data_IF_817178999320
#
_entry.id   IF_817178999320
#
_cell.length_a   1.000
_cell.length_b   1.000
_cell.length_c   1.000
_cell.angle_alpha   90.00
_cell.angle_beta   90.00
_cell.angle_gamma   90.00
#
_symmetry.space_group_name_H-M   'P 1'
#
loop_
_entity.id
_entity.type
_entity.pdbx_description
1 polymer ?
#
# COMPACT_ATOMS: atom_id res chain seq x y z
N UNK A 1 -22.78 -15.07 0.76
CA UNK A 1 -22.67 -16.55 -0.29
C UNK A 1 -21.02 -16.00 -0.14
N UNK A 2 -20.23 -16.97 0.44
CA UNK A 2 -19.08 -17.03 0.84
C UNK A 2 -18.33 -17.82 -0.77
N UNK A 3 -17.59 -16.46 -1.66
CA UNK A 3 -17.47 -17.00 -2.78
C UNK A 3 -16.52 -18.26 -2.59
N UNK A 4 -16.62 -19.20 -3.04
CA UNK A 4 -15.28 -20.01 -3.33
C UNK A 4 -14.47 -19.76 -3.72
N UNK A 5 -13.00 -19.58 -3.00
CA UNK A 5 -11.35 -19.77 -4.04
C UNK A 5 -11.64 -20.06 -4.78
N UNK A 6 -12.28 -21.53 -5.28
CA UNK A 6 -12.64 -21.75 -6.86
C UNK A 6 -13.05 -20.77 -7.74
N UNK A 7 -13.87 -19.63 -7.36
CA UNK A 7 -14.70 -19.25 -8.16
C UNK A 7 -14.28 -18.20 -9.10
N UNK A 8 -12.71 -17.29 -8.66
CA UNK A 8 -11.84 -16.84 -9.16
C UNK A 8 -10.29 -16.99 -8.83
N UNK A 9 -9.62 -17.65 -9.17
CA UNK A 9 -8.30 -17.43 -8.76
C UNK A 9 -7.39 -16.39 -9.72
N UNK A 10 -8.18 -16.23 -10.72
CA UNK A 10 -7.25 -15.35 -11.68
C UNK A 10 -6.62 -13.71 -11.25
N UNK A 11 -7.61 -13.48 -10.26
CA UNK A 11 -8.28 -12.10 -10.07
C UNK A 11 -6.89 -11.99 -8.55
N UNK A 12 -7.31 -13.79 -7.87
CA UNK A 12 -6.05 -13.05 -7.01
C UNK A 12 -4.22 -13.72 -7.52
N UNK A 13 -4.64 -14.49 -8.11
CA UNK A 13 -3.19 -14.50 -8.92
C UNK A 13 -2.46 -12.88 -9.90
N UNK A 14 -3.00 -12.14 -10.19
CA UNK A 14 -3.57 -10.88 -10.61
C UNK A 14 -2.75 -10.20 -9.32
N UNK A 15 -3.27 -9.78 -8.93
CA UNK A 15 -3.19 -8.58 -7.36
C UNK A 15 -1.73 -9.37 -6.92
N UNK A 16 -1.12 -10.26 -6.47
CA UNK A 16 0.28 -11.24 -6.22
C UNK A 16 1.21 -10.82 -7.44
N UNK A 17 1.19 -10.96 -8.39
CA UNK A 17 1.65 -10.63 -9.18
C UNK A 17 2.30 -9.27 -9.38
N UNK A 18 0.83 -8.10 -9.65
CA UNK A 18 1.13 -7.04 -9.21
C UNK A 18 1.96 -6.60 -7.71
N UNK A 19 1.60 -6.79 -6.83
CA UNK A 19 2.32 -6.82 -5.27
C UNK A 19 3.82 -7.13 -4.73
N UNK A 20 3.49 -8.47 -5.73
CA UNK A 20 5.34 -8.67 -4.83
C UNK A 20 6.45 -8.63 -5.92
N UNK A 21 5.82 -8.81 -7.43
CA UNK A 21 6.57 -8.77 -8.41
C UNK A 21 6.95 -7.69 -9.30
N UNK A 22 5.65 -7.11 -9.70
CA UNK A 22 6.08 -5.91 -11.04
C UNK A 22 5.85 -4.40 -9.83
N UNK A 23 4.82 -4.16 -8.82
CA UNK A 23 5.38 -3.05 -8.39
C UNK A 23 6.20 -2.64 -7.00
N UNK A 24 7.19 -3.80 -6.98
CA UNK A 24 8.50 -3.40 -6.00
C UNK A 24 9.76 -3.16 -7.00
N UNK A 25 9.44 -4.24 -8.19
CA UNK A 25 10.14 -3.63 -9.31
C UNK A 25 10.55 -2.19 -9.80
N UNK A 26 9.09 -1.77 -10.17
CA UNK A 26 8.64 -0.59 -11.25
C UNK A 26 8.96 0.41 -9.97
N UNK A 27 8.53 0.27 -8.81
CA UNK A 27 8.60 1.21 -7.94
C UNK A 27 10.48 1.70 -7.74
N UNK A 28 10.96 1.09 -7.41
CA UNK A 28 12.48 1.05 -7.34
C UNK A 28 13.36 1.14 -8.70
N UNK A 29 13.07 1.14 -10.20
CA UNK A 29 13.05 1.76 -11.46
C UNK A 29 12.81 3.16 -11.42
N UNK A 30 11.64 3.21 -11.21
CA UNK A 30 11.69 4.83 -10.84
C UNK A 30 11.68 5.39 -9.92
N UNK A 31 12.58 5.18 -8.80
CA UNK A 31 13.01 5.73 -7.90
C UNK A 31 14.38 6.03 -8.20
N UNK A 32 14.90 5.62 -9.29
CA UNK A 32 16.20 5.52 -9.74
C UNK A 32 16.34 6.49 -10.87
N UNK A 33 15.26 5.87 -11.89
CA UNK A 33 15.60 7.00 -12.90
C UNK A 33 15.21 8.34 -12.37
N UNK A 34 13.99 8.52 -11.73
CA UNK A 34 13.96 9.84 -11.54
C UNK A 34 14.95 10.43 -10.72
N UNK A 35 15.42 9.89 -9.68
CA UNK A 35 16.46 11.05 -8.59
C UNK A 35 17.81 10.57 -9.02
N UNK A 36 18.23 9.23 -9.88
CA UNK A 36 19.54 9.24 -10.16
C UNK A 36 19.74 9.89 -11.62
N UNK A 37 18.97 10.16 -12.15
CA UNK A 37 19.46 10.43 -13.60
C UNK A 37 18.39 11.94 -13.81
N UNK A 38 17.04 11.89 -13.79
CA UNK A 38 16.18 12.80 -14.32
C UNK A 38 16.81 13.87 -13.34
N UNK A 39 16.71 14.19 -12.04
CA UNK A 39 16.69 14.84 -11.04
C UNK A 39 18.03 15.14 -10.18
N UNK A 40 18.91 14.10 -10.97
CA UNK A 40 20.21 14.26 -10.68
C UNK A 40 21.08 15.91 -10.14
N UNK A 41 21.03 16.92 -10.83
CA UNK A 41 21.53 17.86 -11.09
C UNK A 41 20.94 18.50 -10.11
N UNK A 42 19.79 18.52 -9.69
CA UNK A 42 18.53 18.86 -8.47
C UNK A 42 18.76 18.40 -7.12
N UNK A 43 19.70 17.86 -6.75
CA UNK A 43 19.32 17.46 -5.70
C UNK A 43 20.95 16.57 -5.18
N UNK A 44 21.20 16.35 -3.99
CA UNK A 44 22.51 16.17 -3.25
C UNK A 44 22.23 14.15 -3.34
N UNK A 45 23.63 14.01 -3.60
CA UNK A 45 23.42 12.10 -4.07
C UNK A 45 22.84 11.65 -2.57
N UNK A 46 22.96 11.83 -1.59
CA UNK A 46 22.28 11.59 0.15
C UNK A 46 20.82 11.93 -0.28
N UNK A 47 20.20 12.75 -0.35
CA UNK A 47 18.75 13.06 -0.46
C UNK A 47 18.35 11.91 -1.21
N UNK A 48 18.81 11.89 -2.72
CA UNK A 48 18.38 10.77 -3.91
C UNK A 48 18.58 9.26 -3.18
N UNK A 49 19.65 8.94 -2.39
CA UNK A 49 19.48 7.73 -1.81
C UNK A 49 18.31 7.76 -0.87
N UNK A 50 17.68 8.29 0.15
CA UNK A 50 17.25 8.63 0.75
C UNK A 50 15.54 8.63 0.10
N UNK A 51 15.49 9.13 -0.95
CA UNK A 51 13.93 9.19 -1.40
C UNK A 51 13.56 8.00 -2.41
N UNK A 52 14.83 7.51 -3.04
CA UNK A 52 14.61 5.79 -3.25
C UNK A 52 14.46 4.86 -2.35
N UNK A 53 15.18 5.45 -0.75
CA UNK A 53 14.63 4.14 -0.28
C UNK A 53 13.38 4.19 0.11
N UNK A 54 12.33 5.82 0.50
CA UNK A 54 11.07 5.79 0.86
C UNK A 54 10.25 5.29 -0.22
N UNK A 55 10.58 5.53 -1.50
CA UNK A 55 9.83 5.11 -2.61
C UNK A 55 10.15 2.99 -2.60
N UNK A 56 11.21 2.71 -2.41
CA UNK A 56 11.29 1.46 -2.39
C UNK A 56 10.19 0.86 -0.95
N UNK A 57 10.23 1.26 0.19
CA UNK A 57 9.21 1.01 1.26
C UNK A 57 8.27 1.47 0.98
N UNK A 58 7.81 2.04 0.30
CA UNK A 58 6.27 2.50 -0.40
C UNK A 58 5.85 1.05 -0.99
N UNK A 59 6.36 1.10 -2.02
CA UNK A 59 6.40 -0.09 -3.40
C UNK A 59 6.09 -1.75 -2.68
N UNK A 60 7.10 -1.81 -1.55
CA UNK A 60 7.16 -3.44 -1.49
C UNK A 60 5.88 -3.68 -0.37
N UNK A 61 4.99 -2.53 0.79
CA UNK A 61 4.14 -2.55 1.08
C UNK A 61 3.00 -2.43 0.94
N UNK A 62 2.27 -3.94 0.61
CA UNK A 62 1.10 -3.38 -0.14
C UNK A 62 -0.16 -3.43 0.87
N UNK A 63 -0.75 -2.20 0.38
CA UNK A 63 -2.10 -1.74 1.09
C UNK A 63 -3.07 -2.97 2.09
N UNK A 64 -3.50 -2.99 2.84
CA UNK A 64 -3.99 -3.81 3.98
C UNK A 64 -5.24 -2.88 4.56
N UNK A 65 -5.58 -2.10 4.76
CA UNK A 65 -6.81 -1.37 5.40
C UNK A 65 -7.51 -0.43 4.53
N UNK A 66 -7.28 0.40 3.75
CA UNK A 66 -7.65 1.42 2.85
C UNK A 66 -8.43 0.91 1.96
N UNK A 67 -7.87 -0.33 1.17
CA UNK A 67 -8.20 -1.21 0.29
C UNK A 67 -9.72 -1.72 0.41
N UNK A 68 -10.23 -1.61 1.63
CA UNK A 68 -11.69 -1.98 1.49
C UNK A 68 -12.68 -0.72 1.41
N UNK A 69 -12.23 0.34 1.81
CA UNK A 69 -12.56 1.88 1.88
C UNK A 69 -12.69 2.00 -0.15
N UNK A 70 -12.11 1.71 -0.52
CA UNK A 70 -11.69 1.37 -2.15
C UNK A 70 -12.41 0.44 -2.88
N UNK A 71 -12.50 -0.55 -2.41
CA UNK A 71 -13.47 -1.98 -2.46
C UNK A 71 -14.73 -1.59 -2.56
N UNK A 72 -15.33 -0.60 -1.22
CA UNK A 72 -16.60 -0.38 -0.87
C UNK A 72 -17.15 0.75 -2.19
N UNK A 73 -16.23 2.04 -2.22
CA UNK A 73 -16.45 2.94 -3.06
C UNK A 73 -16.79 2.73 -4.69
N UNK A 74 -15.75 0.94 -5.43
CA UNK A 74 -16.34 0.40 -6.29
C UNK A 74 -16.79 -0.23 -6.78
N UNK A 75 -18.02 -1.05 -5.42
CA UNK A 75 -18.93 -1.55 -5.20
C UNK A 75 -18.38 -2.96 -5.54
N UNK A 76 -16.93 -3.33 -5.30
CA UNK A 76 -16.57 -4.56 -5.11
C UNK A 76 -16.95 -5.67 -4.08
N UNK A 77 -16.95 -6.89 -4.16
CA UNK A 77 -17.11 -8.20 -3.73
C UNK A 77 -16.27 -7.94 -2.44
N UNK A 78 -17.30 -7.56 -0.91
CA UNK A 78 -16.41 -7.61 0.28
C UNK A 78 -15.28 -8.80 0.99
N UNK A 79 -16.24 -9.82 0.35
CA UNK A 79 -15.73 -11.32 0.96
C UNK A 79 -14.24 -11.75 0.39
N UNK A 80 -14.79 -11.35 -1.63
CA UNK A 80 -13.92 -11.53 -1.78
C UNK A 80 -12.15 -10.80 -2.08
N UNK A 81 -12.34 -9.58 -1.34
CA UNK A 81 -11.76 -8.37 -0.93
C UNK A 81 -11.20 -8.55 0.12
N UNK A 82 -11.81 -8.82 1.28
CA UNK A 82 -11.04 -9.51 2.72
C UNK A 82 -10.05 -10.73 2.62
N UNK A 83 -10.72 -11.76 1.59
CA UNK A 83 -9.75 -12.71 1.08
C UNK A 83 -8.46 -12.42 0.31
N UNK A 84 -8.41 -11.57 -0.45
CA UNK A 84 -6.83 -10.61 -1.40
C UNK A 84 -6.18 -10.26 0.03
N UNK A 85 -6.46 -9.57 0.78
CA UNK A 85 -5.87 -8.56 1.92
C UNK A 85 -5.44 -9.97 2.64
N UNK A 86 -6.46 -10.84 2.78
CA UNK A 86 -5.84 -12.15 4.66
C UNK A 86 -4.61 -12.84 3.40
N UNK A 87 -4.60 -12.97 2.23
CA UNK A 87 -3.43 -13.65 1.54
C UNK A 87 -2.31 -12.49 1.12
N UNK A 88 -2.61 -11.73 1.15
CA UNK A 88 -1.41 -10.53 0.97
C UNK A 88 -0.91 -10.35 2.67
N UNK A 89 -1.54 -10.49 3.03
CA UNK A 89 -1.05 -10.37 4.95
C UNK A 89 0.10 -11.39 5.83
N UNK A 90 -0.50 -12.27 4.93
CA UNK A 90 -0.15 -14.10 5.24
C UNK A 90 1.36 -14.04 4.60
N UNK A 91 1.38 -13.12 3.19
CA UNK A 91 2.78 -13.08 2.29
C UNK A 91 3.87 -12.08 2.89
N UNK A 92 3.07 -11.06 3.11
CA UNK A 92 3.88 -9.92 4.03
C UNK A 92 4.73 -10.38 5.25
N UNK A 93 4.37 -11.36 6.15
CA UNK A 93 4.60 -11.62 6.94
C UNK A 93 5.76 -12.52 6.50
N UNK A 94 6.32 -13.08 5.39
CA UNK A 94 7.44 -13.53 4.99
C UNK A 94 8.26 -12.95 4.07
N UNK A 95 7.54 -12.24 2.98
CA UNK A 95 8.03 -11.78 1.78
C UNK A 95 8.27 -10.42 1.92
N UNK A 96 7.75 -9.51 2.88
CA UNK A 96 8.21 -8.01 2.85
C UNK A 96 10.16 -7.33 3.36
N UNK A 97 10.33 -8.28 4.54
CA UNK A 97 11.37 -8.03 4.82
C UNK A 97 12.76 -8.34 4.00
N UNK A 98 12.84 -9.69 3.25
CA UNK A 98 13.40 -10.35 2.10
C UNK A 98 13.36 -8.91 1.21
N UNK A 99 12.02 -8.62 0.39
CA UNK A 99 12.00 -8.15 -0.64
C UNK A 99 12.29 -6.89 -0.61
N UNK A 100 12.20 -6.16 0.55
CA UNK A 100 12.76 -4.99 1.01
C UNK A 100 14.48 -4.61 0.74
N UNK A 101 15.04 -5.88 1.76
CA UNK A 101 15.77 -5.82 1.86
C UNK A 101 17.21 -6.29 0.62
N UNK A 102 16.31 -7.26 -0.32
CA UNK A 102 16.91 -6.93 -1.75
C UNK A 102 16.54 -5.67 -2.25
N UNK A 103 16.24 -5.11 -2.72
CA UNK A 103 16.00 -3.93 -3.45
C UNK A 103 16.76 -2.61 -3.00
N UNK A 104 16.54 -2.16 -1.54
CA UNK A 104 17.93 -1.44 -0.90
C UNK A 104 19.16 -1.87 -1.03
N UNK A 105 19.43 -3.08 -0.56
CA UNK A 105 20.89 -3.67 -0.89
C UNK A 105 21.03 -3.19 -2.62
N UNK A 106 20.45 -3.82 -3.31
CA UNK A 106 20.61 -3.08 -4.76
C UNK A 106 21.03 -1.61 -4.92
N UNK A 107 20.08 -1.13 -4.09
CA UNK A 107 20.68 0.32 -4.16
C UNK A 107 21.55 0.91 -3.30
N UNK A 108 22.84 0.11 -2.74
CA UNK A 108 23.69 0.52 -2.04
C UNK A 108 23.53 1.49 -0.58
N UNK A 109 21.95 0.82 -0.16
CA UNK A 109 22.00 1.18 1.40
C UNK A 109 21.31 0.38 2.12
N UNK A 110 22.15 0.23 3.39
CA UNK A 110 22.35 -0.54 4.66
C UNK A 110 20.84 -0.57 4.73
N UNK A 111 21.10 -2.42 4.78
CA UNK A 111 20.07 -3.15 4.83
C UNK A 111 20.10 -3.37 6.87
N UNK A 112 18.81 -2.65 7.25
CA UNK A 112 18.18 -3.31 8.54
C UNK A 112 17.37 -4.03 8.81
N UNK A 113 17.70 -5.10 8.92
CA UNK A 113 17.54 -6.45 9.57
C UNK A 113 16.62 -6.25 10.42
N UNK A 114 16.83 -6.25 11.83
CA UNK A 114 15.94 -5.87 12.99
C UNK A 114 15.41 -5.16 12.54
N UNK A 115 15.23 -3.98 11.89
CA UNK A 115 13.79 -3.10 12.21
C UNK A 115 12.48 -3.53 11.31
N UNK A 116 13.11 -4.04 10.18
CA UNK A 116 12.45 -4.62 8.85
C UNK A 116 11.32 -6.20 9.55
N UNK A 117 12.10 -6.88 10.59
CA UNK A 117 12.06 -7.74 10.80
C UNK A 117 11.00 -7.61 12.15
N UNK A 118 11.23 -6.53 13.21
CA UNK A 118 10.55 -6.31 14.08
C UNK A 118 9.02 -5.49 13.51
N UNK A 119 9.27 -4.59 12.67
CA UNK A 119 8.12 -3.87 11.98
C UNK A 119 7.14 -4.77 11.77
N UNK A 120 7.00 -6.14 10.97
CA UNK A 120 6.37 -7.15 10.40
C UNK A 120 5.80 -7.61 11.49
N UNK A 121 6.89 -7.74 12.70
CA UNK A 121 6.03 -8.11 14.14
C UNK A 121 5.00 -7.26 14.66
N UNK A 122 5.32 -6.55 14.80
CA UNK A 122 4.30 -5.00 15.12
C UNK A 122 3.28 -4.92 14.67
N UNK A 123 3.55 -4.89 13.28
CA UNK A 123 2.22 -4.36 12.56
C UNK A 123 1.40 -4.99 11.90
N UNK A 124 2.13 -6.51 12.03
CA UNK A 124 1.05 -7.60 11.31
C UNK A 124 1.10 -8.74 12.52
N UNK A 125 1.87 -9.24 12.83
CA UNK A 125 1.83 -10.53 13.35
C UNK A 125 1.30 -10.23 14.90
N UNK A 126 1.19 -8.80 15.58
CA UNK A 126 0.67 -8.79 16.97
C UNK A 126 -0.57 -8.35 16.75
N UNK A 127 -1.26 -7.37 15.55
CA UNK A 127 -2.54 -6.81 15.51
C UNK A 127 -3.17 -8.28 15.00
N UNK A 128 -3.11 -9.37 13.89
CA UNK A 128 -3.45 -10.69 13.86
C UNK A 128 -3.93 -11.77 15.10
N UNK A 129 -2.94 -12.04 15.41
CA UNK A 129 -2.70 -12.55 16.81
C UNK A 129 -4.09 -12.14 17.63
N UNK A 130 -3.44 -10.29 17.93
CA UNK A 130 -5.01 -10.32 18.78
C UNK A 130 -6.21 -10.21 18.38
N UNK A 131 -6.41 -10.12 16.96
CA UNK A 131 -7.58 -10.09 16.46
C UNK A 131 -7.98 -11.66 16.47
N UNK A 132 -7.36 -12.71 16.65
CA UNK A 132 -7.33 -13.83 15.97
C UNK A 132 -7.95 -14.49 17.58
N UNK A 133 -7.10 -14.35 18.78
CA UNK A 133 -7.38 -14.50 20.19
C UNK A 133 -8.73 -14.16 20.84
N UNK A 134 -8.98 -12.74 20.17
CA UNK A 134 -10.20 -11.97 20.56
C UNK A 134 -11.63 -13.27 19.89
N UNK A 135 -11.22 -13.04 18.45
CA UNK A 135 -12.10 -13.55 18.27
C UNK A 135 -12.68 -15.07 18.69
N UNK A 136 -11.82 -15.91 18.73
CA UNK A 136 -11.70 -17.25 19.41
C UNK A 136 -12.09 -17.30 21.10
N UNK A 137 -11.65 -16.44 21.82
CA UNK A 137 -12.10 -16.31 23.02
C UNK A 137 -13.91 -15.44 23.14
N UNK A 138 -14.25 -14.41 22.56
CA UNK A 138 -15.16 -13.82 22.57
C UNK A 138 -15.76 -13.50 21.41
N UNK A 139 -15.79 -14.16 20.45
CA UNK A 139 -17.00 -13.88 19.26
C UNK A 139 -17.07 -14.71 18.15
N UNK A 140 -17.42 -15.78 18.95
CA UNK A 140 -18.24 -16.92 18.24
C UNK A 140 -19.68 -17.15 17.06
N UNK A 141 -20.36 -16.25 17.97
CA UNK A 141 -21.53 -16.04 16.66
C UNK A 141 -21.17 -14.96 15.77
N UNK A 142 -21.92 -14.83 14.31
CA UNK A 142 -22.18 -14.21 13.61
C UNK A 142 -22.71 -12.26 14.42
N UNK A 143 -23.66 -12.44 15.09
CA UNK A 143 -24.20 -11.32 15.54
C UNK A 143 -23.20 -10.71 16.40
N UNK A 144 -22.63 -11.01 17.20
CA UNK A 144 -21.57 -10.54 17.97
C UNK A 144 -20.48 -9.62 17.13
N UNK A 145 -20.02 -10.88 16.84
CA UNK A 145 -18.98 -10.29 15.60
C UNK A 145 -19.70 -8.88 15.08
N UNK A 146 -20.73 -8.92 14.59
CA UNK A 146 -21.15 -7.34 13.83
C UNK A 146 -21.13 -6.57 14.91
N UNK A 147 -22.20 -6.81 16.06
CA UNK A 147 -21.87 -5.82 17.15
C UNK A 147 -20.52 -5.15 17.48
N UNK A 148 -19.31 -6.17 17.60
CA UNK A 148 -18.06 -5.48 17.68
C UNK A 148 -17.60 -4.70 16.76
N UNK A 149 -17.79 -5.50 15.22
CA UNK A 149 -16.98 -4.27 14.61
C UNK A 149 -17.99 -3.20 14.34
N UNK A 150 -18.93 -3.01 14.66
CA UNK A 150 -19.35 -1.59 14.52
C UNK A 150 -19.48 -1.03 15.86
N UNK A 151 -18.91 -1.20 17.07
CA UNK A 151 -18.21 -0.75 18.58
C UNK A 151 -16.65 -0.31 17.87
N UNK A 152 -16.09 -0.98 16.98
CA UNK A 152 -14.58 -1.08 16.61
C UNK A 152 -14.00 0.18 16.26
N UNK A 153 -15.13 0.18 14.85
CA UNK A 153 -15.23 1.34 13.35
C UNK A 153 -14.94 2.32 14.27
N UNK A 154 -15.30 3.11 15.16
CA UNK A 154 -14.79 4.61 15.39
C UNK A 154 -13.42 4.43 15.91
N UNK A 155 -12.77 3.55 16.69
CA UNK A 155 -11.24 3.59 17.17
C UNK A 155 -10.28 3.26 15.82
N UNK A 156 -10.89 2.35 14.90
CA UNK A 156 -10.14 2.43 13.99
C UNK A 156 -10.30 3.66 13.19
N UNK A 157 -11.25 4.51 12.87
CA UNK A 157 -10.92 6.01 12.30
C UNK A 157 -10.22 6.61 13.09
N UNK A 158 -10.29 6.82 14.11
CA UNK A 158 -9.76 7.77 15.51
C UNK A 158 -8.25 7.31 14.99
N UNK A 159 -7.85 5.96 15.29
CA UNK A 159 -6.45 5.42 14.98
C UNK A 159 -5.47 6.39 14.02
N UNK A 160 -6.73 5.69 12.57
CA UNK A 160 -6.18 6.83 11.57
C UNK A 160 -6.07 7.67 11.24
N UNK A 161 -6.65 8.62 12.03
CA UNK A 161 -6.73 9.91 11.89
C UNK A 161 -5.66 11.01 12.27
N UNK A 162 -5.26 10.15 13.73
CA UNK A 162 -4.44 10.06 15.28
C UNK A 162 -2.97 9.92 14.09
N UNK A 163 -2.62 8.87 13.76
CA UNK A 163 -1.57 8.73 12.87
C UNK A 163 -0.59 9.41 11.65
N UNK A 164 -2.14 10.08 10.80
CA UNK A 164 -2.00 10.97 9.79
C UNK A 164 -2.04 12.35 10.59
N UNK A 165 -2.41 12.86 11.39
CA UNK A 165 -2.13 13.97 12.01
C UNK A 165 -0.30 13.88 12.51
N UNK A 166 -0.03 12.93 13.08
CA UNK A 166 1.33 12.82 13.59
C UNK A 166 2.36 12.67 12.05
N UNK A 167 1.96 12.03 11.46
CA UNK A 167 2.76 12.39 10.08
C UNK A 167 3.13 13.16 9.79
N UNK A 168 1.73 14.04 9.10
CA UNK A 168 1.70 15.35 8.22
C UNK A 168 2.32 16.38 9.78
N UNK A 169 2.28 15.96 11.08
CA UNK A 169 2.74 17.15 12.17
C UNK A 169 4.26 16.89 12.15
N UNK A 170 4.68 16.01 12.06
CA UNK A 170 6.19 16.15 11.80
C UNK A 170 6.72 16.16 10.76
N UNK A 171 6.63 15.66 9.38
CA UNK A 171 7.12 16.74 8.23
C UNK A 171 6.41 18.01 8.26
N UNK A 172 5.28 18.68 8.53
CA UNK A 172 4.63 19.61 8.22
C UNK A 172 5.85 21.16 7.99
N UNK A 173 6.94 21.37 8.33
CA UNK A 173 7.83 22.03 8.13
C UNK A 173 8.21 21.78 6.88
N UNK A 174 8.55 21.26 6.96
CA UNK A 174 9.54 20.53 5.71
C UNK A 174 8.29 20.45 4.43
N UNK A 175 7.43 20.05 4.67
CA UNK A 175 6.02 20.69 3.31
C UNK A 175 5.79 21.88 3.09
N UNK A 176 6.36 23.02 4.09
CA UNK A 176 5.80 24.03 3.57
C UNK A 176 6.85 24.87 2.96
N UNK A 177 8.26 24.12 3.75
CA UNK A 177 9.48 24.90 3.56
C UNK A 177 10.23 24.45 2.12
N UNK A 178 9.53 23.21 1.63
CA UNK A 178 10.15 22.85 0.25
C UNK A 178 9.45 22.11 -0.48
N UNK A 179 8.24 23.24 -0.64
CA UNK A 179 7.17 22.28 -1.79
C UNK A 179 7.48 22.23 -3.31
N UNK A 180 8.86 22.64 -3.75
CA UNK A 180 9.13 22.31 -5.26
C UNK A 180 9.83 20.54 -4.73
N UNK A 181 11.05 20.16 -3.61
CA UNK A 181 10.87 18.79 -3.10
C UNK A 181 9.74 17.89 -3.34
N UNK A 182 8.64 18.10 -3.01
CA UNK A 182 7.26 17.46 -2.76
C UNK A 182 6.76 17.14 -4.04
N UNK A 183 6.54 18.24 -5.30
CA UNK A 183 6.70 17.59 -6.49
C UNK A 183 7.41 16.94 -7.17
N UNK A 184 8.90 16.87 -7.00
CA UNK A 184 9.90 16.48 -7.35
C UNK A 184 9.64 14.48 -6.99
N UNK A 185 9.32 14.08 -5.43
CA UNK A 185 8.93 13.22 -5.06
C UNK A 185 7.59 13.18 -5.67
N UNK A 186 6.44 13.47 -5.70
CA UNK A 186 5.12 13.12 -6.35
C UNK A 186 5.28 13.11 -7.23
N UNK A 187 6.13 13.43 -8.24
CA UNK A 187 5.81 13.17 -9.81
C UNK A 187 6.10 11.36 -10.26
N UNK A 188 7.05 10.85 -9.73
CA UNK A 188 7.48 9.46 -9.97
C UNK A 188 6.43 8.13 -9.25
N UNK A 189 5.57 9.23 -8.16
CA UNK A 189 4.71 8.34 -7.01
C UNK A 189 3.61 8.23 -7.87
N UNK A 190 3.09 9.47 -8.50
CA UNK A 190 2.04 9.30 -9.48
C UNK A 190 1.96 8.48 -10.74
N UNK A 191 2.97 8.47 -11.62
CA UNK A 191 3.50 7.85 -12.54
C UNK A 191 3.49 6.39 -11.85
N UNK A 192 4.34 6.23 -11.21
CA UNK A 192 4.09 4.62 -10.39
C UNK A 192 2.74 4.32 -10.04
N UNK A 193 1.55 5.13 -9.61
CA UNK A 193 0.43 4.63 -9.10
C UNK A 193 -1.02 4.71 -10.27
N UNK A 194 -0.84 5.22 -11.44
CA UNK A 194 -1.27 4.80 -12.58
C UNK A 194 -0.88 3.92 -13.20
N UNK A 195 0.47 3.80 -13.45
CA UNK A 195 1.08 2.58 -14.06
C UNK A 195 0.75 1.33 -14.11
N UNK A 196 0.65 1.13 -12.45
CA UNK A 196 -0.03 0.18 -11.65
C UNK A 196 -1.32 -0.06 -11.97
N UNK A 197 -1.62 0.58 -11.74
CA UNK A 197 -3.38 0.96 -11.93
C UNK A 197 -3.59 0.72 -13.00
N UNK A 198 -3.22 1.09 -14.46
CA UNK A 198 -3.50 0.74 -15.81
C UNK A 198 -2.85 -0.50 -16.05
N UNK A 199 -2.03 -0.91 -15.44
CA UNK A 199 -1.38 -2.86 -16.19
C UNK A 199 -1.96 -3.50 -15.20
N UNK A 200 -2.48 -3.50 -14.03
CA UNK A 200 -3.53 -4.24 -13.31
C UNK A 200 -4.77 -4.02 -14.27
N UNK A 201 -5.77 -3.46 -14.43
CA UNK A 201 -6.72 -2.97 -14.84
C UNK A 201 -7.04 -3.23 -16.08
N UNK A 202 -5.93 -3.19 -17.10
CA UNK A 202 -5.69 -3.93 -18.27
C UNK A 202 -6.00 -5.53 -18.35
N UNK A 203 -4.95 -5.66 -17.47
CA UNK A 203 -4.90 -7.07 -17.30
C UNK A 203 -6.44 -7.68 -16.92
N UNK A 204 -7.02 -7.29 -16.13
CA UNK A 204 -8.22 -7.44 -15.36
C UNK A 204 -9.25 -7.58 -16.45
N UNK A 205 -9.28 -6.81 -17.41
CA UNK A 205 -10.22 -6.95 -18.50
C UNK A 205 -10.03 -7.60 -19.74
N UNK A 206 -8.53 -7.99 -19.78
CA UNK A 206 -7.75 -8.93 -20.55
C UNK A 206 -8.60 -10.33 -20.05
N UNK A 207 -8.73 -10.52 -18.63
CA UNK A 207 -8.71 -12.04 -17.82
C UNK A 207 -10.09 -12.24 -17.85
N UNK A 208 -10.82 -11.11 -18.93
CA UNK A 208 -12.60 -10.70 -18.79
C UNK A 208 -12.68 -11.33 -16.95
N UNK A 209 -11.84 -10.69 -15.81
CA UNK A 209 -12.19 -10.78 -14.52
C UNK A 209 -14.25 -9.92 -14.29
N UNK A 210 -14.83 -10.30 -13.64
CA UNK A 210 -15.90 -9.39 -13.16
C UNK A 210 -15.77 -7.97 -12.96
N UNK A 211 -16.41 -7.14 -12.58
CA UNK A 211 -16.06 -5.83 -12.58
C UNK A 211 -16.45 -5.85 -10.63
N UNK A 212 -16.94 -6.87 -10.00
CA UNK A 212 -16.69 -6.07 -8.60
C UNK A 212 -15.74 -7.34 -8.05
N UNK A 213 -14.88 -7.90 -8.68
CA UNK A 213 -13.41 -8.54 -8.52
C UNK A 213 -12.29 -7.67 -9.19
N UNK A 214 -12.75 -7.22 -10.44
CA UNK A 214 -11.52 -6.20 -10.95
C UNK A 214 -11.15 -5.12 -10.97
N UNK A 215 -11.99 -4.47 -9.78
CA UNK A 215 -12.09 -3.21 -9.19
C UNK A 215 -11.54 -3.20 -7.78
N UNK A 216 -11.82 -4.09 -7.02
CA UNK A 216 -10.93 -3.86 -5.85
C UNK A 216 -9.25 -4.91 -6.05
N UNK A 217 -9.02 -5.90 -6.90
CA UNK A 217 -7.81 -6.46 -7.11
C UNK A 217 -7.24 -5.15 -7.66
N UNK A 218 -7.50 -4.47 -8.44
CA UNK A 218 -6.37 -3.53 -9.26
C UNK A 218 -6.12 -2.77 -7.91
N UNK A 219 -7.45 -1.57 -7.17
CA UNK A 219 -7.04 -1.75 -6.72
C UNK A 219 -6.30 -1.14 -5.24
N UNK A 220 -6.25 -2.87 -4.84
CA UNK A 220 -5.40 -3.38 -3.82
C UNK A 220 -4.22 -3.19 -4.31
N UNK A 221 -3.40 -3.58 -5.52
CA UNK A 221 -2.48 -3.34 -6.17
C UNK A 221 -1.52 -2.53 -6.16
N UNK A 222 -2.45 -1.10 -6.36
CA UNK A 222 -2.24 0.19 -6.46
C UNK A 222 -1.48 1.01 -5.41
N UNK A 223 -2.58 0.68 -4.50
CA UNK A 223 -2.34 1.09 -2.93
C UNK A 223 -0.77 0.41 -2.06
N UNK A 224 -0.75 1.40 -1.33
CA UNK A 224 0.70 0.95 -0.33
C UNK A 224 0.08 1.18 0.86
N UNK A 225 0.89 0.70 1.93
CA UNK A 225 0.57 0.17 3.38
C UNK A 225 1.95 1.41 4.24
N UNK A 226 1.17 2.88 4.06
CA UNK A 226 2.23 3.96 3.89
C UNK A 226 2.43 3.67 6.38
N UNK A 227 1.49 3.50 6.69
CA UNK A 227 2.04 3.03 8.17
C UNK A 227 3.38 2.72 8.46
N UNK A 228 2.68 1.36 7.79
CA UNK A 228 4.54 1.17 7.91
C UNK A 228 5.44 1.01 7.07
N UNK A 229 5.51 1.76 6.48
CA UNK A 229 6.46 2.04 5.19
C UNK A 229 7.35 3.38 6.04
N UNK A 230 6.18 4.14 6.49
CA UNK A 230 6.84 5.48 7.29
C UNK A 230 7.38 5.16 8.57
N UNK A 231 6.82 3.84 9.40
CA UNK A 231 7.47 3.45 10.31
C UNK A 231 9.09 3.17 10.69
N UNK A 232 8.97 2.25 9.03
CA UNK A 232 10.46 1.31 8.86
C UNK A 232 10.93 2.54 8.34
N UNK A 233 10.65 3.62 8.13
CA UNK A 233 11.97 5.20 7.43
C UNK A 233 12.04 5.50 8.59
N UNK A 234 11.19 5.86 9.29
CA UNK A 234 12.04 6.79 10.33
C UNK A 234 12.59 6.22 11.43
N UNK A 235 12.41 4.72 11.44
CA UNK A 235 13.38 3.39 12.25
C UNK A 235 14.54 3.36 11.71
N UNK A 236 15.10 4.02 10.81
CA UNK A 236 16.43 3.20 10.01
C UNK A 236 17.14 4.58 9.55
N UNK A 237 16.09 5.77 8.70
CA UNK A 237 16.57 6.95 8.55
C UNK A 237 16.80 8.35 9.53
N UNK A 238 15.80 7.97 10.42
CA UNK A 238 15.42 9.01 11.57
C UNK A 238 14.36 9.99 11.03
N UNK A 239 13.56 10.56 11.83
CA UNK A 239 12.10 11.08 11.42
C UNK A 239 12.56 12.74 10.47
N UNK A 240 13.58 13.05 10.52
CA UNK A 240 13.98 14.54 9.47
C UNK A 240 14.35 13.68 8.32
N UNK A 241 14.63 12.25 8.10
CA UNK A 241 15.29 11.65 6.65
C UNK A 241 14.22 11.91 5.31
N UNK A 242 14.94 12.56 4.15
CA UNK A 242 14.51 12.18 3.26
C UNK A 242 13.36 10.76 2.83
N UNK A 243 13.97 9.94 3.46
CA UNK A 243 13.11 8.62 3.21
C UNK A 243 11.77 8.87 3.99
N UNK A 244 11.83 9.20 5.40
CA UNK A 244 10.99 9.52 5.94
C UNK A 244 9.82 10.07 5.25
N UNK A 245 10.21 11.51 4.76
CA UNK A 245 9.58 12.70 3.86
C UNK A 245 8.90 11.37 2.66
N UNK A 246 9.57 11.13 1.93
CA UNK A 246 8.93 10.43 0.62
C UNK A 246 8.25 9.93 0.83
N UNK A 247 7.86 9.24 2.21
CA UNK A 247 6.84 7.80 2.57
C UNK A 247 5.68 8.59 2.95
N UNK A 248 5.53 9.92 3.18
CA UNK A 248 4.63 10.98 3.85
C UNK A 248 3.89 11.62 2.53
N UNK A 249 4.85 11.79 1.77
CA UNK A 249 4.46 12.90 0.23
C UNK A 249 3.62 11.69 -0.60
N UNK A 250 4.31 10.18 -0.39
CA UNK A 250 3.52 9.28 -1.08
C UNK A 250 1.40 9.05 -0.39
N UNK A 251 1.43 9.31 0.60
CA UNK A 251 0.17 9.51 1.22
C UNK A 251 -0.50 10.75 1.24
N UNK A 252 0.13 11.88 0.51
CA UNK A 252 -0.28 12.84 0.34
C UNK A 252 -0.89 12.96 -1.08
N UNK A 253 -0.22 12.36 -1.78
CA UNK A 253 -0.60 12.02 -3.14
C UNK A 253 -1.40 10.34 -3.66
N UNK A 254 -1.32 9.68 -2.81
CA UNK A 254 -2.20 8.36 -3.09
C UNK A 254 -3.81 8.67 -3.00
N UNK A 255 -4.26 9.33 -2.01
CA UNK A 255 -5.30 9.31 -1.77
C UNK A 255 -6.07 10.20 -3.01
N UNK A 256 -5.43 11.29 -3.07
CA UNK A 256 -6.30 12.21 -4.56
C UNK A 256 -6.31 11.69 -5.84
N UNK A 257 -5.18 10.59 -5.88
CA UNK A 257 -5.03 9.75 -7.22
C UNK A 257 -5.92 8.17 -6.98
N UNK A 258 -5.93 7.83 -5.65
CA UNK A 258 -7.17 6.59 -5.85
C UNK A 258 -8.37 7.08 -5.34
N UNK A 259 -8.70 8.25 -5.32
CA UNK A 259 -10.18 8.89 -5.70
C UNK A 259 -10.56 8.89 -7.03
N UNK A 260 -9.14 9.65 -7.87
CA UNK A 260 -9.74 9.92 -9.55
C UNK A 260 -10.03 8.30 -10.11
N UNK A 261 -8.85 7.20 -9.70
CA UNK A 261 -9.21 5.94 -10.27
C UNK A 261 -10.17 5.00 -10.08
N UNK A 262 -10.81 5.30 -8.41
CA UNK A 262 -11.89 5.02 -8.55
C UNK A 262 -13.17 5.52 -9.22
N UNK A 263 -13.48 7.21 -9.22
CA UNK A 263 -13.90 7.47 -10.33
C UNK A 263 -13.66 6.67 -12.13
N UNK A 264 -12.45 6.09 -12.40
CA UNK A 264 -12.70 5.88 -13.51
C UNK A 264 -13.12 4.33 -13.78
N UNK A 265 -12.57 3.81 -12.50
CA UNK A 265 -13.83 2.31 -12.60
C UNK A 265 -14.64 2.29 -12.27
N UNK A 266 -15.42 2.65 -11.71
CA UNK A 266 -17.03 2.98 -11.74
C UNK A 266 -17.39 3.59 -13.10
N UNK A 267 -16.96 4.62 -13.77
CA UNK A 267 -17.28 5.13 -15.38
C UNK A 267 -16.94 3.66 -16.26
N UNK A 268 -16.44 2.65 -16.28
CA UNK A 268 -15.85 2.20 -16.82
C UNK A 268 -16.57 0.79 -16.58
N UNK A 269 -17.38 0.42 -15.92
CA UNK A 269 -17.74 -0.44 -14.93
C UNK A 269 -18.66 -1.44 -16.36
N UNK A 270 -19.51 -0.51 -17.16
CA UNK A 270 -20.34 -2.04 -17.90
C UNK A 270 -19.51 -1.81 -19.03
N UNK A 271 -18.30 -1.83 -19.09
CA UNK A 271 -17.28 -2.61 -20.18
C UNK A 271 -16.82 -4.16 -19.55
N UNK A 272 -17.09 -4.19 -18.27
CA UNK A 272 -16.62 -5.18 -17.35
C UNK A 272 -17.65 -6.29 -17.19
N UNK A 273 -17.85 -8.12 -17.40
CA UNK A 273 -18.91 -8.88 -16.97
C UNK A 273 -19.44 -8.74 -15.71
N UNK A 274 -20.33 -8.29 -15.51
CA UNK A 274 -21.43 -8.46 -14.36
C UNK A 274 -21.45 -9.21 -13.85
N UNK A 275 -21.26 -10.66 -13.81
CA UNK A 275 -20.66 -11.80 -13.20
C UNK A 275 -19.61 -12.84 -13.73
#
# INVERSE_FOLDING_TARGET
KIIDFRASPKGIVLTLIINWIIKPFTMAMLGILFFEIFFSSLLSPEDSKQYIAGMILLGVAPCTAMVFVWSNLTRGDPNYTLLQVSINDVIMIFAFAPIAAFYLGVTSISVPWDTLILSVVLYVIVPLASGFIIRKIFLRDQQTIYVFNQKMKPFVVMGLLFTVILLFGFQGEKIVDSPFLIILIAIPLIIQTYGIFFLGYISAYLLKLPHPIAGPACLIGTSNFFELAVAVAIGIFGINSGAALATVVGVLVEVPVMLSLVYLVNKTANKFPSK
#
